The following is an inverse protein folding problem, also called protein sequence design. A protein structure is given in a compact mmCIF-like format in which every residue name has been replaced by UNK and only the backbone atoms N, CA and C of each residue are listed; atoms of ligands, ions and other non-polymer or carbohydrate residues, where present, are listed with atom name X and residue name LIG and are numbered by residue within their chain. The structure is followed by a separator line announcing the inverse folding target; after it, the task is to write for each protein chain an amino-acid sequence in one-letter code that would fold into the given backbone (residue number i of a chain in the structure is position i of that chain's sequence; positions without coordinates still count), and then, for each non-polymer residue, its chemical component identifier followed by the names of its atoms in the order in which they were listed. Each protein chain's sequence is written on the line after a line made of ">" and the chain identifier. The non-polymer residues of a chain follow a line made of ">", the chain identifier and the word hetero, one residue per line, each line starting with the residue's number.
data_IF_664031900450
#
_entry.id   IF_664031900450
#
_cell.length_a   1.000
_cell.length_b   1.000
_cell.length_c   1.000
_cell.angle_alpha   90.00
_cell.angle_beta   90.00
_cell.angle_gamma   90.00
#
_symmetry.space_group_name_H-M   'P 1'
#
loop_
_entity.id
_entity.type
_entity.pdbx_description
1 polymer ?
#
# COMPACT_ATOMS: atom_id res chain seq x y z
N UNK A 1 -5.89 -12.12 -23.56
CA UNK A 1 -4.69 -12.40 -23.44
C UNK A 1 -4.51 -12.31 -21.79
N UNK A 2 -5.10 -13.66 -20.65
CA UNK A 2 -5.09 -13.11 -19.28
C UNK A 2 -3.84 -14.02 -19.23
N UNK A 3 -2.87 -13.39 -18.48
CA UNK A 3 -1.46 -13.62 -18.15
C UNK A 3 -2.52 -14.12 -16.83
N UNK A 4 -2.58 -15.92 -16.34
CA UNK A 4 -2.67 -15.93 -14.84
C UNK A 4 -1.27 -15.59 -14.17
N UNK A 5 -1.54 -14.57 -13.58
CA UNK A 5 -0.26 -14.67 -12.59
C UNK A 5 -0.51 -15.50 -10.95
N UNK A 6 -0.01 -16.80 -11.42
CA UNK A 6 0.51 -17.10 -9.96
C UNK A 6 1.10 -17.03 -9.10
N UNK A 7 0.69 -16.79 -7.73
CA UNK A 7 1.40 -16.33 -6.44
C UNK A 7 3.19 -17.37 -6.17
N UNK A 8 3.56 -16.32 -6.62
CA UNK A 8 5.15 -17.12 -6.08
C UNK A 8 5.16 -18.13 -4.80
N UNK A 9 4.39 -17.37 -3.67
CA UNK A 9 4.25 -17.95 -2.34
C UNK A 9 3.27 -19.38 -2.46
N UNK A 10 2.04 -19.32 -2.95
CA UNK A 10 1.29 -20.61 -2.59
C UNK A 10 0.80 -20.69 -3.56
N UNK A 11 0.84 -20.49 -5.01
CA UNK A 11 1.16 -21.01 -6.24
C UNK A 11 -0.11 -20.55 -6.33
N UNK A 12 -1.63 -20.02 -5.45
CA UNK A 12 -3.06 -20.04 -6.41
C UNK A 12 -2.90 -18.46 -7.20
N UNK A 13 -3.93 -18.87 -7.90
CA UNK A 13 -4.01 -17.67 -9.00
C UNK A 13 -4.33 -16.32 -8.59
N UNK A 14 -3.70 -15.00 -9.19
CA UNK A 14 -3.55 -13.62 -8.30
C UNK A 14 -4.98 -13.22 -9.44
N UNK A 15 -6.18 -13.10 -9.14
CA UNK A 15 -7.64 -12.59 -9.91
C UNK A 15 -7.36 -11.29 -9.68
N UNK A 16 -7.56 -10.58 -10.57
CA UNK A 16 -7.28 -8.81 -10.32
C UNK A 16 -8.96 -8.06 -10.24
N UNK A 17 -9.13 -7.40 -9.66
CA UNK A 17 -10.71 -7.48 -9.52
C UNK A 17 -11.33 -8.06 -8.67
N UNK A 18 -11.08 -8.79 -7.72
CA UNK A 18 -11.80 -9.59 -7.14
C UNK A 18 -11.73 -8.61 -5.20
N UNK A 19 -12.78 -8.03 -4.73
CA UNK A 19 -12.91 -7.47 -3.64
C UNK A 19 -11.69 -8.22 -2.41
N UNK A 20 -11.38 -9.39 -3.07
CA UNK A 20 -10.82 -10.18 -1.86
C UNK A 20 -9.27 -10.31 -2.02
N UNK A 21 -8.81 -9.69 -3.16
CA UNK A 21 -7.18 -9.57 -2.87
C UNK A 21 -6.48 -7.94 -3.35
N UNK A 22 -5.59 -7.77 -2.61
CA UNK A 22 -4.87 -6.79 -2.85
C UNK A 22 -3.92 -6.77 -3.92
N UNK A 23 -4.47 -5.69 -4.69
CA UNK A 23 -3.73 -5.34 -5.93
C UNK A 23 -2.09 -4.97 -5.43
N UNK A 24 -1.74 -4.46 -4.36
CA UNK A 24 -0.25 -3.96 -3.74
C UNK A 24 0.78 -4.84 -4.42
N UNK A 25 0.30 -6.14 -3.89
CA UNK A 25 1.93 -7.05 -4.37
C UNK A 25 1.85 -7.93 -6.15
N UNK A 26 0.96 -7.06 -6.70
CA UNK A 26 0.90 -7.68 -8.03
C UNK A 26 2.01 -7.36 -8.95
N UNK A 27 2.08 -8.24 -9.89
CA UNK A 27 1.54 -9.76 -10.34
C UNK A 27 2.05 -10.54 -9.59
N UNK A 28 3.19 -10.45 -8.60
CA UNK A 28 4.17 -11.33 -8.05
C UNK A 28 3.45 -12.22 -6.90
N UNK A 29 2.69 -11.54 -5.90
CA UNK A 29 1.79 -12.12 -4.82
C UNK A 29 0.63 -11.99 -4.29
N UNK A 30 -0.36 -12.79 -3.94
CA UNK A 30 -1.55 -12.60 -3.64
C UNK A 30 -2.04 -12.03 -1.90
N UNK A 31 -0.91 -11.81 -1.39
CA UNK A 31 -1.11 -10.59 -0.06
C UNK A 31 0.34 -10.53 0.47
N UNK A 32 0.10 -9.31 1.60
CA UNK A 32 1.36 -9.44 2.30
C UNK A 32 2.04 -10.44 3.09
N UNK A 33 1.21 -11.54 3.24
CA UNK A 33 1.56 -12.62 4.44
C UNK A 33 2.43 -12.97 2.92
N UNK A 34 2.26 -13.21 1.72
CA UNK A 34 3.14 -14.39 0.63
C UNK A 34 3.88 -13.48 0.20
N UNK A 35 4.04 -12.35 0.38
CA UNK A 35 5.70 -11.51 0.09
C UNK A 35 6.50 -11.49 1.41
N UNK A 36 5.80 -11.66 2.54
CA UNK A 36 6.95 -11.41 3.24
C UNK A 36 7.57 -12.90 4.20
N UNK A 37 6.58 -13.82 3.82
CA UNK A 37 6.91 -15.19 3.64
C UNK A 37 7.70 -15.66 2.61
N UNK A 38 7.98 -15.06 1.46
CA UNK A 38 9.24 -15.62 0.25
C UNK A 38 9.89 -14.30 0.99
N UNK A 39 9.99 -13.09 1.09
CA UNK A 39 11.01 -12.29 1.28
C UNK A 39 11.80 -12.68 2.67
N UNK A 40 11.64 -13.10 3.53
CA UNK A 40 11.85 -13.70 4.92
C UNK A 40 12.59 -15.29 4.71
N UNK A 41 12.10 -15.99 3.64
CA UNK A 41 12.67 -17.00 3.17
C UNK A 41 12.39 -18.14 4.00
N UNK A 42 10.96 -18.25 4.40
CA UNK A 42 10.24 -18.85 5.40
C UNK A 42 9.63 -20.50 4.68
N UNK A 43 10.24 -21.30 6.04
CA UNK A 43 9.38 -22.77 5.66
C UNK A 43 8.31 -23.27 5.96
N UNK A 44 7.35 -23.89 5.23
CA UNK A 44 6.58 -24.49 6.41
C UNK A 44 7.07 -25.38 8.17
N UNK A 45 6.04 -25.22 8.99
CA UNK A 45 6.48 -25.94 10.04
C UNK A 45 6.46 -27.30 9.78
N UNK A 46 7.04 -28.07 10.56
CA UNK A 46 7.58 -29.51 10.50
C UNK A 46 6.13 -29.99 10.38
N UNK A 47 4.80 -29.70 10.80
CA UNK A 47 3.82 -30.27 10.77
C UNK A 47 3.17 -30.06 8.94
N UNK A 48 3.96 -28.86 8.19
CA UNK A 48 3.01 -28.46 7.02
C UNK A 48 2.63 -27.39 6.90
N UNK A 49 2.40 -27.04 8.79
CA UNK A 49 1.40 -25.53 8.12
C UNK A 49 2.39 -24.20 7.91
N UNK A 50 1.34 -23.14 7.36
CA UNK A 50 1.97 -22.18 7.68
C UNK A 50 2.37 -21.36 8.58
N UNK A 51 3.92 -20.45 9.00
CA UNK A 51 3.83 -20.14 10.29
C UNK A 51 3.48 -18.82 10.67
N UNK A 52 3.59 -18.13 11.89
CA UNK A 52 3.02 -17.05 11.82
C UNK A 52 4.13 -16.03 11.49
N UNK A 53 3.82 -14.85 11.19
CA UNK A 53 5.05 -13.95 10.73
C UNK A 53 4.99 -12.48 11.53
N UNK A 54 5.63 -12.08 12.45
CA UNK A 54 5.51 -11.16 13.27
C UNK A 54 5.70 -9.42 12.47
N UNK A 55 4.70 -8.64 12.66
CA UNK A 55 4.81 -7.70 12.41
C UNK A 55 4.56 -6.33 13.08
N UNK A 56 5.02 -5.17 12.84
CA UNK A 56 4.55 -4.04 13.57
C UNK A 56 3.76 -3.29 12.68
N UNK A 57 2.59 -3.00 13.81
CA UNK A 57 1.47 -2.00 13.42
C UNK A 57 2.05 -0.65 12.58
N UNK A 58 1.29 -0.67 11.58
CA UNK A 58 0.98 0.93 10.71
C UNK A 58 1.26 2.09 11.65
N UNK A 59 0.28 2.25 12.73
CA UNK A 59 0.11 2.99 13.52
C UNK A 59 0.35 3.17 15.30
N UNK A 60 0.86 2.61 15.43
CA UNK A 60 1.14 2.49 17.20
C UNK A 60 2.59 1.29 17.27
N UNK A 61 2.95 1.17 16.35
CA UNK A 61 4.54 0.24 16.15
C UNK A 61 4.10 -1.17 17.01
N UNK A 62 3.13 -1.20 18.02
CA UNK A 62 3.41 -2.51 18.57
C UNK A 62 3.45 -3.83 17.82
N UNK A 63 3.93 -4.96 18.09
CA UNK A 63 3.93 -6.17 17.51
C UNK A 63 2.21 -7.10 17.19
N UNK A 64 2.46 -7.78 16.29
CA UNK A 64 1.07 -8.41 16.13
C UNK A 64 1.61 -9.46 14.57
N UNK A 65 0.41 -10.25 15.35
CA UNK A 65 1.07 -11.86 14.37
C UNK A 65 0.06 -12.11 13.05
N UNK A 66 0.68 -11.56 12.26
CA UNK A 66 0.02 -12.30 10.59
C UNK A 66 0.17 -13.73 10.61
N UNK A 67 -1.05 -14.09 10.13
CA UNK A 67 -1.36 -15.46 9.94
C UNK A 67 -2.05 -15.32 8.66
N UNK A 68 -1.67 -16.95 7.83
CA UNK A 68 -2.02 -16.90 6.45
C UNK A 68 -3.54 -17.47 6.47
N UNK A 69 -4.15 -16.38 6.85
CA UNK A 69 -5.73 -16.72 7.13
C UNK A 69 -6.47 -15.68 6.23
N UNK A 70 -7.30 -16.18 5.73
CA UNK A 70 -8.60 -15.28 4.88
C UNK A 70 -8.40 -13.65 5.66
N UNK A 71 -8.67 -13.40 6.92
CA UNK A 71 -8.60 -12.03 7.15
C UNK A 71 -7.29 -11.55 8.37
N UNK A 72 -6.74 -12.14 8.09
CA UNK A 72 -5.69 -11.27 8.46
C UNK A 72 -4.30 -11.85 7.42
N UNK A 73 -4.11 -12.31 6.34
CA UNK A 73 -3.25 -11.96 6.00
C UNK A 73 -2.70 -10.92 4.99
N UNK A 74 -3.60 -9.95 4.91
CA UNK A 74 -3.27 -8.65 4.70
C UNK A 74 -3.34 -7.71 5.98
N UNK A 75 -3.45 -7.74 7.01
CA UNK A 75 -3.81 -7.11 8.00
C UNK A 75 -2.19 -5.69 7.95
N UNK A 76 -2.56 -4.53 8.80
CA UNK A 76 -1.20 -3.63 8.63
C UNK A 76 -1.62 -3.32 9.90
N UNK A 77 -2.49 -3.18 10.86
CA UNK A 77 -3.18 -2.59 11.96
C UNK A 77 -3.21 -3.39 12.98
N UNK A 78 -2.43 -3.32 14.05
CA UNK A 78 -2.88 -4.15 15.37
C UNK A 78 -3.93 -4.94 16.15
N UNK A 79 -5.07 -3.76 15.47
CA UNK A 79 -6.47 -3.92 15.93
C UNK A 79 -7.41 -3.16 15.09
N UNK A 80 -9.03 -2.84 15.59
CA UNK A 80 -9.56 -2.01 14.73
C UNK A 80 -9.17 -0.96 15.23
N UNK A 81 -9.23 -0.51 16.76
CA UNK A 81 -8.72 0.72 16.94
C UNK A 81 -7.90 1.44 16.36
N UNK A 82 -6.62 1.00 16.04
CA UNK A 82 -5.76 1.30 15.39
C UNK A 82 -6.06 1.91 13.98
N UNK A 83 -6.87 1.36 13.15
CA UNK A 83 -7.81 1.38 12.18
C UNK A 83 -8.57 2.23 12.12
N UNK A 84 -9.30 2.71 12.91
CA UNK A 84 -10.16 3.42 13.89
C UNK A 84 -9.75 4.45 13.67
N UNK A 85 -8.84 5.29 14.25
CA UNK A 85 -8.16 6.26 14.95
C UNK A 85 -7.37 6.73 13.27
N UNK A 86 -6.75 5.98 12.37
CA UNK A 86 -6.38 6.52 11.14
C UNK A 86 -7.89 6.86 10.32
N UNK A 87 -8.57 6.30 10.05
CA UNK A 87 -9.95 6.25 9.65
C UNK A 87 -10.64 7.69 9.97
N UNK A 88 -10.54 8.27 11.24
CA UNK A 88 -11.52 9.26 11.69
C UNK A 88 -10.56 10.19 11.71
N UNK A 89 -9.49 10.66 12.14
CA UNK A 89 -8.94 11.81 11.89
C UNK A 89 -8.72 12.72 11.10
N UNK A 90 -9.01 12.38 9.99
CA UNK A 90 -9.62 13.41 8.57
C UNK A 90 -10.85 13.02 7.76
N UNK A 91 -11.79 13.59 7.21
CA UNK A 91 -12.46 12.82 5.84
C UNK A 91 -11.00 12.67 4.82
N UNK A 92 -11.70 10.80 4.69
CA UNK A 92 -10.74 10.70 3.16
C UNK A 92 -9.48 10.67 3.61
N UNK A 93 -8.81 10.46 5.07
CA UNK A 93 -7.79 9.91 5.62
C UNK A 93 -7.00 8.71 5.11
N UNK A 94 -8.26 8.26 4.74
CA UNK A 94 -7.76 6.24 4.14
C UNK A 94 -7.28 6.24 3.25
N UNK A 95 -8.08 7.57 2.70
CA UNK A 95 -7.53 7.53 0.85
C UNK A 95 -6.14 8.09 0.34
N UNK A 96 -5.77 8.71 1.43
CA UNK A 96 -4.48 9.32 1.59
C UNK A 96 -3.69 8.05 2.32
N UNK A 97 -3.89 6.97 3.38
CA UNK A 97 -3.10 6.27 3.38
C UNK A 97 -3.00 5.14 2.63
N UNK A 98 -3.69 4.60 2.14
CA UNK A 98 -3.71 3.83 0.93
C UNK A 98 -2.89 4.30 -0.14
N UNK A 99 -2.95 5.56 -0.58
CA UNK A 99 -1.72 6.06 -1.57
C UNK A 99 -0.42 5.67 -1.11
N UNK A 100 -0.44 6.03 0.28
CA UNK A 100 1.32 6.08 0.44
C UNK A 100 1.75 4.02 0.63
N UNK A 101 1.00 3.82 0.86
CA UNK A 101 0.79 2.18 1.28
C UNK A 101 1.28 1.60 0.16
N UNK A 102 0.42 2.10 -1.15
CA UNK A 102 0.58 1.59 -2.42
C UNK A 102 2.12 2.08 -3.14
N UNK A 103 2.75 3.44 -2.37
CA UNK A 103 3.64 3.62 -3.12
C UNK A 103 4.38 2.96 -2.30
N UNK A 104 4.77 2.68 -0.60
CA UNK A 104 5.69 1.90 -0.25
C UNK A 104 5.91 0.39 -1.14
N UNK A 105 4.41 0.09 -1.11
CA UNK A 105 4.33 -1.86 -1.55
C UNK A 105 5.33 -1.82 -3.21
N UNK A 106 4.91 -0.72 -4.41
CA UNK A 106 5.62 -1.25 -5.29
C UNK A 106 7.36 -0.50 -5.66
N UNK A 107 7.72 0.55 -5.34
CA UNK A 107 9.02 0.53 -4.76
C UNK A 107 9.62 1.11 -6.05
N UNK A 108 8.60 1.81 -6.79
CA UNK A 108 9.28 2.36 -7.81
C UNK A 108 8.27 3.85 -8.28
N UNK A 109 8.72 4.59 -9.06
CA UNK A 109 8.03 5.60 -9.87
C UNK A 109 6.71 5.33 -10.45
N UNK A 110 5.52 5.71 -10.18
CA UNK A 110 3.71 5.50 -10.12
C UNK A 110 3.36 7.05 -10.51
N UNK A 111 2.57 6.67 -11.96
CA UNK A 111 2.31 7.71 -12.42
C UNK A 111 0.49 8.12 -11.87
N UNK A 112 0.16 9.63 -11.60
CA UNK A 112 -1.90 9.40 -11.10
C UNK A 112 -2.13 8.44 -11.31
N UNK A 113 -2.40 7.97 -13.05
CA UNK A 113 -3.06 6.91 -14.03
C UNK A 113 -2.77 5.52 -13.50
N UNK A 114 -1.71 5.59 -13.24
CA UNK A 114 -0.86 4.30 -12.44
C UNK A 114 -1.51 3.96 -10.79
N UNK A 115 -1.75 4.86 -10.02
CA UNK A 115 -2.18 4.99 -9.07
C UNK A 115 -4.02 5.04 -8.59
N UNK A 116 -4.39 5.75 -9.48
CA UNK A 116 -5.75 5.55 -9.74
C UNK A 116 -6.36 4.29 -10.26
N UNK A 117 -5.76 3.67 -11.23
CA UNK A 117 -6.11 2.15 -11.56
C UNK A 117 -5.86 1.35 -10.47
N UNK A 118 -5.08 1.46 -9.19
CA UNK A 118 -4.77 0.37 -8.23
C UNK A 118 -5.68 0.77 -7.26
N UNK A 119 -5.64 2.02 -7.09
CA UNK A 119 -7.20 2.83 -5.79
C UNK A 119 -8.29 2.24 -6.31
N UNK A 120 -8.69 2.20 -7.64
CA UNK A 120 -10.18 1.64 -7.81
C UNK A 120 -10.72 0.40 -7.95
N UNK A 121 -9.38 -0.05 -7.95
CA UNK A 121 -9.02 -1.90 -7.81
C UNK A 121 -9.58 -2.23 -6.20
N UNK A 122 -8.27 -1.75 -5.45
CA UNK A 122 -8.16 -2.21 -3.95
C UNK A 122 -9.34 -1.84 -3.02
N UNK A 123 -10.23 -0.56 -3.67
CA UNK A 123 -11.53 -0.36 -2.68
C UNK A 123 -12.64 -0.11 -2.91
N UNK A 124 -12.46 0.24 -4.71
CA UNK A 124 -13.47 0.82 -5.08
C UNK A 124 -13.76 2.52 -4.94
N UNK A 125 -12.34 2.73 -4.68
CA UNK A 125 -12.79 4.59 -4.60
C UNK A 125 -12.31 4.80 -5.99
N UNK A 126 -13.71 5.40 -6.18
CA UNK A 126 -13.87 6.17 -7.22
C UNK A 126 -13.23 7.47 -7.32
N UNK A 127 -11.50 7.65 -8.23
CA UNK A 127 -11.13 8.35 -7.81
C UNK A 127 -10.38 8.52 -9.15
N UNK A 128 -10.11 10.37 -9.37
CA UNK A 128 -9.70 10.86 -10.80
C UNK A 128 -8.19 11.07 -10.66
N UNK A 129 -7.30 10.37 -11.60
CA UNK A 129 -5.87 11.05 -11.99
C UNK A 129 -5.66 12.62 -11.00
N UNK A 130 -6.39 13.45 -11.48
CA UNK A 130 -6.31 14.89 -11.29
C UNK A 130 -6.28 14.59 -9.36
N UNK A 131 -7.38 14.26 -9.45
CA UNK A 131 -7.24 13.78 -7.14
C UNK A 131 -6.63 13.15 -6.82
N UNK A 132 -5.57 12.48 -7.35
CA UNK A 132 -4.77 11.91 -7.20
C UNK A 132 -3.52 12.50 -7.15
N UNK A 133 -3.33 13.22 -7.76
CA UNK A 133 -1.99 14.69 -8.27
C UNK A 133 -2.50 15.30 -6.85
N UNK A 134 -3.61 15.81 -6.65
CA UNK A 134 -3.92 17.09 -5.99
C UNK A 134 -4.01 16.23 -4.34
N UNK A 135 -4.02 15.00 -4.00
CA UNK A 135 -3.30 14.58 -2.87
C UNK A 135 -2.21 14.46 -3.03
N UNK A 136 -1.28 14.28 -3.38
CA UNK A 136 0.05 13.91 -3.45
C UNK A 136 1.15 15.14 -3.53
N UNK A 137 0.59 16.21 -4.11
CA UNK A 137 1.41 17.36 -3.63
C UNK A 137 1.30 18.21 -2.53
N UNK A 138 0.39 17.75 -1.24
CA UNK A 138 0.47 17.57 -0.14
C UNK A 138 1.88 16.68 0.61
N UNK A 139 1.43 15.95 -0.14
CA UNK A 139 2.61 14.61 0.76
C UNK A 139 4.12 15.34 -0.01
N UNK A 140 4.01 15.52 -1.22
CA UNK A 140 5.52 16.57 -1.91
C UNK A 140 6.11 17.60 -0.90
N UNK A 141 4.31 18.20 -0.84
CA UNK A 141 5.42 19.47 -0.31
C UNK A 141 6.03 19.05 1.36
N UNK A 142 5.74 18.08 1.66
CA UNK A 142 5.96 17.26 3.55
C UNK A 142 6.99 16.59 2.97
N UNK A 143 8.21 16.28 1.52
CA UNK A 143 8.83 15.07 1.80
C UNK A 143 8.58 13.83 2.25
N UNK A 144 7.54 13.66 1.95
CA UNK A 144 7.00 12.23 1.91
C UNK A 144 7.27 11.15 1.06
N UNK A 145 6.58 11.92 -0.24
CA UNK A 145 6.38 11.54 -1.72
C UNK A 145 7.73 12.73 -2.70
N UNK A 146 8.44 11.79 -3.70
CA UNK A 146 9.04 12.50 -4.27
C UNK A 146 8.23 12.28 -5.67
N UNK A 147 8.89 13.72 -6.65
CA UNK A 147 7.91 13.57 -8.12
C UNK A 147 9.08 14.10 -8.69
N UNK A 148 9.06 13.09 -9.82
CA UNK A 148 10.31 13.60 -10.87
C UNK A 148 9.26 13.70 -12.07
N UNK A 149 9.80 14.59 -12.81
CA UNK A 149 9.12 15.35 -14.18
C UNK A 149 9.79 14.65 -15.52
N UNK A 150 9.39 13.88 -16.08
CA UNK A 150 10.23 13.54 -17.86
C UNK A 150 9.75 14.16 -18.44
N UNK A 151 10.15 15.28 -19.65
CA UNK A 151 10.02 15.97 -20.52
C UNK A 151 9.60 14.80 -21.57
N UNK A 152 8.63 13.73 -22.64
CA UNK A 152 8.41 13.72 -23.24
C UNK A 152 8.92 14.54 -24.32
N UNK A 153 9.57 13.99 -25.50
CA UNK A 153 10.18 15.21 -26.76
C UNK A 153 9.15 15.57 -27.06
N UNK A 154 9.38 16.93 -27.36
CA UNK A 154 9.39 18.12 -28.51
C UNK A 154 7.93 18.28 -28.68
N UNK A 155 6.81 17.97 -27.99
CA UNK A 155 5.24 17.99 -28.99
C UNK A 155 4.12 17.48 -27.41
N UNK A 156 4.79 16.51 -26.50
CA UNK A 156 4.50 15.89 -25.31
C UNK A 156 4.13 16.68 -23.80
N UNK A 157 3.22 16.16 -23.31
CA UNK A 157 2.59 16.59 -22.40
C UNK A 157 3.50 15.68 -21.15
N UNK A 158 4.32 16.72 -20.25
CA UNK A 158 5.45 16.25 -18.89
C UNK A 158 4.81 15.21 -18.00
N UNK A 159 5.08 13.87 -18.01
CA UNK A 159 4.75 12.75 -17.45
C UNK A 159 5.07 12.96 -16.01
N UNK A 160 4.54 13.22 -14.88
CA UNK A 160 4.94 13.39 -13.34
C UNK A 160 4.13 12.04 -12.95
N UNK A 161 5.98 11.70 -12.43
CA UNK A 161 5.66 10.44 -11.34
C UNK A 161 5.94 10.82 -9.92
N UNK A 162 5.40 9.61 -9.26
CA UNK A 162 5.70 9.87 -8.15
C UNK A 162 6.34 8.72 -7.06
N UNK A 163 6.84 8.72 -5.96
CA UNK A 163 7.32 7.61 -5.75
C UNK A 163 7.61 8.08 -4.03
N UNK A 164 7.56 6.96 -2.81
CA UNK A 164 7.46 7.31 -1.24
C UNK A 164 9.14 7.67 -1.47
N UNK A 165 9.33 8.46 -0.57
CA UNK A 165 10.97 8.97 -0.32
C UNK A 165 10.88 7.94 0.68
N UNK A 166 13.00 7.47 0.02
CA UNK A 166 13.29 6.35 0.71
C UNK A 166 13.47 6.11 2.82
N UNK A 167 13.52 7.92 3.42
CA UNK A 167 13.04 7.81 4.56
C UNK A 167 11.75 7.53 5.14
N UNK A 168 10.98 7.63 4.78
CA UNK A 168 9.50 6.47 5.06
C UNK A 168 9.18 5.63 4.45
N UNK A 169 10.28 4.45 4.23
CA UNK A 169 9.70 3.28 3.86
C UNK A 169 9.44 2.39 4.89
N UNK A 170 10.06 2.58 6.13
CA UNK A 170 9.81 1.92 7.53
C UNK A 170 9.22 2.34 8.47
N UNK A 171 8.58 3.66 7.91
CA UNK A 171 7.86 4.18 9.18
C UNK A 171 6.68 4.15 9.27
N UNK A 172 5.71 4.08 10.80
CA UNK A 172 4.72 4.18 10.65
C UNK A 172 3.28 4.69 9.77
N UNK A 173 3.27 4.60 8.38
CA UNK A 173 2.20 5.53 7.91
C UNK A 173 1.34 5.77 8.24
N UNK A 174 0.45 4.86 9.26
CA UNK A 174 -0.64 5.15 9.42
C UNK A 174 -0.97 6.52 10.82
N UNK A 175 0.50 6.25 11.57
CA UNK A 175 0.37 7.64 12.46
C UNK A 175 1.09 8.53 11.53
N UNK A 176 1.31 8.25 10.30
CA UNK A 176 2.55 9.47 9.63
C UNK A 176 0.63 10.34 9.18
N UNK A 177 0.22 9.95 8.87
CA UNK A 177 -1.52 10.18 8.06
C UNK A 177 -2.21 11.19 9.84
N UNK A 178 -2.33 10.57 10.61
CA UNK A 178 -2.71 11.22 11.57
C UNK A 178 -2.15 12.55 11.82
N UNK A 179 -0.44 12.10 12.28
CA UNK A 179 0.26 13.41 12.38
C UNK A 179 0.13 14.67 11.78
N UNK A 180 0.02 14.16 10.48
CA UNK A 180 0.72 15.08 8.89
C UNK A 180 -1.37 16.01 8.84
N UNK A 181 -2.21 14.92 9.24
CA UNK A 181 -4.00 15.32 8.86
C UNK A 181 -5.04 16.29 9.71
N UNK A 182 -4.56 15.84 11.08
CA UNK A 182 -5.00 16.43 12.16
C UNK A 182 -4.59 17.84 12.50
N UNK A 183 -5.45 18.86 12.47
CA UNK A 183 -5.45 20.25 12.59
C UNK A 183 -4.43 20.29 13.90
N UNK A 184 -2.99 21.03 14.09
CA UNK A 184 -2.74 21.25 14.87
C UNK A 184 -3.88 22.07 15.85
N UNK A 185 -4.41 21.81 17.17
CA UNK A 185 -5.01 22.91 17.98
C UNK A 185 -3.99 24.01 18.11
N UNK A 186 -4.01 25.13 17.94
CA UNK A 186 -3.45 26.18 18.07
C UNK A 186 -4.50 26.64 19.78
#
# INVERSE_FOLDING_TARGET
>A
MTTHNKCKTCSKEIIPNTERQSLMFTPHYCSKYCKLFSEQKLSLTPKGGWPTISCKCDNCEKEFQLKNKRNTKDQVFCGKECLHQVMKCKKHSMKDYTLLRILRAKRKPMSAYDLTYLMDNQHQYRVKPNGISCKLRRWVAKGVVITNRTPKTRNENTITTYQLSPEYENEPLGALVIKTLTPKTN
#
